data_IF_156056973407
#
_entry.id   IF_156056973407
#
_cell.length_a   1.000
_cell.length_b   1.000
_cell.length_c   1.000
_cell.angle_alpha   90.00
_cell.angle_beta   90.00
_cell.angle_gamma   90.00
#
_symmetry.space_group_name_H-M   'P 1'
#
loop_
_entity.id
_entity.type
_entity.pdbx_description
1 polymer ?
#
# COMPACT_ATOMS: atom_id res chain seq x y z
N UNK A 1 20.52 -4.20 -5.14
CA UNK A 1 19.78 -4.56 -3.79
C UNK A 1 19.49 -3.47 -3.29
N UNK A 2 18.21 -3.29 -2.81
CA UNK A 2 17.58 -2.01 -2.40
C UNK A 2 16.86 -2.78 -0.69
N UNK A 3 17.15 -1.75 0.01
CA UNK A 3 17.06 -2.22 1.80
C UNK A 3 16.46 -1.19 2.26
N UNK A 4 15.24 -1.44 2.58
CA UNK A 4 14.37 0.08 2.94
C UNK A 4 13.70 -0.65 4.57
N UNK A 5 13.76 0.51 5.43
CA UNK A 5 13.21 0.53 6.70
C UNK A 5 11.98 1.36 6.45
N UNK A 6 10.87 0.30 7.27
CA UNK A 6 9.51 0.97 7.26
C UNK A 6 9.34 2.75 7.30
N UNK A 7 9.57 3.26 8.53
CA UNK A 7 10.25 4.23 9.31
C UNK A 7 10.48 5.22 8.61
N UNK A 8 11.15 4.97 7.29
CA UNK A 8 11.64 6.05 6.40
C UNK A 8 11.24 6.65 5.61
N UNK A 9 9.60 5.74 4.84
CA UNK A 9 8.83 5.27 4.26
C UNK A 9 7.87 6.52 4.31
N UNK A 10 7.93 7.66 3.53
CA UNK A 10 6.18 8.67 3.94
C UNK A 10 4.90 7.88 3.75
N UNK A 11 4.29 8.41 4.79
CA UNK A 11 3.25 7.27 4.32
C UNK A 11 2.42 8.80 3.45
N UNK A 12 1.10 8.15 3.39
CA UNK A 12 0.48 8.60 2.12
C UNK A 12 -0.94 8.65 2.58
N UNK A 13 -1.73 9.72 2.95
CA UNK A 13 -3.37 9.72 3.01
C UNK A 13 -3.76 10.25 1.61
N UNK A 14 -5.32 9.94 1.78
CA UNK A 14 -6.82 10.47 0.75
C UNK A 14 -7.78 10.79 1.60
N UNK A 15 -8.14 12.23 0.95
CA UNK A 15 -9.90 12.29 1.81
C UNK A 15 -10.69 10.91 1.30
N UNK A 16 -10.25 10.47 0.02
CA UNK A 16 -10.93 9.54 -0.51
C UNK A 16 -11.04 7.83 -0.33
N UNK A 17 -9.83 7.37 0.85
CA UNK A 17 -9.46 6.48 1.62
C UNK A 17 -9.48 6.43 2.77
N UNK A 18 -10.43 7.07 3.61
CA UNK A 18 -10.74 7.34 4.69
C UNK A 18 -10.21 6.20 5.70
N UNK A 19 -9.56 6.40 7.16
CA UNK A 19 -8.49 5.67 7.70
C UNK A 19 -8.15 4.54 7.33
N UNK A 20 -7.21 5.22 5.59
CA UNK A 20 -6.88 4.10 4.91
C UNK A 20 -5.27 5.11 4.72
N UNK A 21 -3.98 4.50 5.13
CA UNK A 21 -2.40 4.88 5.25
C UNK A 21 -2.17 3.88 3.83
N UNK A 22 -1.35 4.73 2.96
CA UNK A 22 -0.36 3.77 1.83
C UNK A 22 1.41 4.18 1.95
N UNK A 23 1.77 3.50 2.18
CA UNK A 23 3.52 3.41 1.66
C UNK A 23 4.09 2.69 0.39
N UNK A 24 4.71 3.27 -0.84
CA UNK A 24 5.05 2.66 -1.50
C UNK A 24 6.72 2.07 -1.01
N UNK A 25 6.67 0.62 -0.34
CA UNK A 25 8.09 0.25 -0.05
C UNK A 25 8.98 -0.11 -1.30
N UNK A 26 8.13 -0.49 -2.45
CA UNK A 26 9.36 -0.57 -4.20
C UNK A 26 8.52 -0.03 -5.04
N UNK A 27 8.99 0.56 -5.50
CA UNK A 27 8.43 1.48 -6.48
C UNK A 27 9.19 1.29 -7.32
N UNK A 28 8.89 2.21 -9.04
CA UNK A 28 9.63 2.47 -10.10
C UNK A 28 10.66 3.28 -9.41
N UNK A 29 10.70 4.21 -8.55
CA UNK A 29 12.17 5.10 -8.40
C UNK A 29 13.10 3.93 -8.00
N UNK A 30 12.42 3.26 -7.07
CA UNK A 30 13.58 1.84 -7.25
C UNK A 30 13.97 1.24 -7.57
N UNK A 31 13.79 1.21 -9.27
CA UNK A 31 14.34 0.38 -10.41
C UNK A 31 12.90 -0.68 -10.27
N UNK A 32 12.17 -0.63 -9.77
CA UNK A 32 10.91 -1.93 -9.94
C UNK A 32 9.93 -1.60 -11.21
N UNK A 33 10.08 -1.95 -12.51
CA UNK A 33 9.31 -1.82 -13.64
C UNK A 33 8.04 -2.67 -13.72
N UNK A 34 8.22 -3.63 -12.92
CA UNK A 34 6.72 -4.53 -13.15
C UNK A 34 6.07 -4.81 -11.57
N UNK A 35 6.51 -4.68 -10.27
CA UNK A 35 6.15 -5.13 -9.48
C UNK A 35 6.02 -3.70 -8.79
N UNK A 36 4.98 -3.09 -7.92
CA UNK A 36 4.87 -1.96 -6.98
C UNK A 36 4.62 -2.50 -5.53
N UNK A 37 5.60 -2.89 -4.63
CA UNK A 37 4.80 -3.05 -3.49
C UNK A 37 4.56 -1.82 -2.29
N UNK A 38 3.19 -2.48 -1.99
CA UNK A 38 3.02 -1.19 -1.19
C UNK A 38 2.13 -1.82 -0.05
N UNK A 39 2.43 -1.04 0.95
CA UNK A 39 2.26 -1.02 2.79
C UNK A 39 0.85 -0.21 2.70
N UNK A 40 -0.56 -1.30 3.28
CA UNK A 40 -1.78 -0.13 3.47
C UNK A 40 -1.91 -0.73 5.38
N UNK A 41 -2.04 0.43 5.77
CA UNK A 41 -2.45 0.85 7.45
C UNK A 41 -3.76 0.86 6.94
N UNK A 42 -4.84 0.15 7.66
CA UNK A 42 -6.41 0.39 7.52
C UNK A 42 -6.87 0.59 9.20
N UNK A 43 -7.46 1.78 9.80
CA UNK A 43 -7.75 1.92 11.09
C UNK A 43 -8.94 1.04 11.00
N UNK A 44 -9.56 0.74 12.10
CA UNK A 44 -11.45 0.47 12.71
C UNK A 44 -12.18 1.24 11.69
N UNK A 45 -12.94 0.41 10.71
CA UNK A 45 -14.00 1.52 10.33
C UNK A 45 -13.74 2.73 8.81
N UNK A 46 -12.35 1.82 8.90
CA UNK A 46 -12.12 2.65 7.50
C UNK A 46 -12.03 1.70 6.35
N UNK A 47 -12.14 2.73 5.07
CA UNK A 47 -12.13 1.65 3.72
C UNK A 47 -11.58 2.32 2.37
N UNK A 48 -11.70 1.33 1.28
CA UNK A 48 -11.58 1.46 0.20
C UNK A 48 -13.00 1.52 -0.61
N UNK A 49 -13.03 2.68 -1.88
CA UNK A 49 -14.04 2.27 -2.87
C UNK A 49 -14.01 0.92 -3.66
N UNK A 50 -15.31 0.39 -3.55
CA UNK A 50 -15.07 -0.94 -4.49
C UNK A 50 -14.73 -0.23 -6.11
N UNK A 51 -14.48 -1.25 -6.46
CA UNK A 51 -13.30 -1.07 -7.97
C UNK A 51 -12.80 -2.32 -8.97
N UNK A 52 -12.92 -2.09 -10.06
CA UNK A 52 -12.13 -3.37 -10.60
C UNK A 52 -10.87 -2.75 -11.85
N UNK A 53 -9.72 -3.51 -11.99
CA UNK A 53 -8.96 -3.22 -13.30
C UNK A 53 -8.56 -4.32 -13.21
N UNK A 54 -7.28 -4.09 -14.47
CA UNK A 54 -7.41 -5.33 -15.73
C UNK A 54 -5.56 -6.05 -15.18
N UNK A 55 -4.85 -4.95 -14.06
CA UNK A 55 -3.63 -5.82 -13.21
C UNK A 55 -3.95 -6.51 -12.18
N UNK A 56 -3.62 -7.34 -11.89
CA UNK A 56 -3.62 -8.82 -11.08
C UNK A 56 -3.41 -7.86 -9.12
N UNK A 57 -4.26 -8.31 -8.49
CA UNK A 57 -3.77 -8.07 -7.21
C UNK A 57 -2.85 -9.20 -6.21
N UNK A 58 -1.55 -9.18 -5.89
CA UNK A 58 -1.37 -9.96 -4.67
C UNK A 58 -1.09 -9.26 -3.34
N UNK A 59 -1.71 -9.55 -2.31
CA UNK A 59 -1.99 -9.44 -0.91
C UNK A 59 -1.69 -10.48 -0.30
N UNK A 60 -0.84 -10.22 0.92
CA UNK A 60 -0.41 -10.55 2.57
C UNK A 60 -0.74 -10.20 3.12
N UNK A 61 -2.07 -10.63 4.15
CA UNK A 61 -2.31 -9.95 5.63
C UNK A 61 -1.19 -10.22 6.42
N UNK A 62 -0.66 -9.04 6.78
CA UNK A 62 0.47 -9.32 7.92
C UNK A 62 -0.04 -9.24 9.66
N UNK A 63 -1.07 -8.41 9.68
CA UNK A 63 -1.63 -8.40 11.58
C UNK A 63 -3.16 -7.82 10.67
N UNK A 64 -4.28 -8.56 11.58
CA UNK A 64 -5.56 -8.05 11.46
C UNK A 64 -6.67 -8.71 10.77
N UNK A 65 -7.74 -8.11 10.62
CA UNK A 65 -8.67 -9.18 9.65
C UNK A 65 -9.78 -7.85 9.43
N UNK A 66 -10.36 -8.01 8.08
CA UNK A 66 -11.57 -7.42 7.56
C UNK A 66 -11.98 -7.98 6.71
#
# INVERSE_FOLDING_TARGET
MIIKKMTDIPVTTSPEYVGVEKQILIGREDGSNEIILRYFSIEPGGNSPYHSHDFPHLVKIEKGHG
#
